data_IF_848715218031
#
_entry.id   IF_848715218031
#
_cell.length_a   1.000
_cell.length_b   1.000
_cell.length_c   1.000
_cell.angle_alpha   90.00
_cell.angle_beta   90.00
_cell.angle_gamma   90.00
#
_symmetry.space_group_name_H-M   'P 1'
#
loop_
_entity.id
_entity.type
_entity.pdbx_description
1 polymer ?
#
# COMPACT_ATOMS: atom_id res chain seq x y z
N UNK A 1 1.62 16.87 8.75
CA UNK A 1 2.70 16.99 8.21
C UNK A 1 2.26 15.73 7.56
N UNK A 2 2.19 15.83 5.77
CA UNK A 2 1.67 14.18 5.84
C UNK A 2 3.22 14.00 4.77
N UNK A 3 3.51 12.90 4.21
CA UNK A 3 4.15 11.94 3.52
C UNK A 3 3.83 11.73 2.34
N UNK A 4 4.42 12.51 1.35
CA UNK A 4 3.28 11.94 -0.04
C UNK A 4 4.76 10.92 -0.70
N UNK A 5 4.46 9.50 -1.09
CA UNK A 5 5.35 8.31 -1.61
C UNK A 5 4.58 8.59 -3.17
N UNK A 6 3.76 8.88 -3.65
CA UNK A 6 2.94 8.32 -5.38
C UNK A 6 3.94 8.78 -6.27
N UNK A 7 4.88 9.69 -6.45
CA UNK A 7 5.75 9.74 -7.20
C UNK A 7 6.75 9.04 -7.21
N UNK A 8 7.54 8.35 -6.60
CA UNK A 8 8.13 7.82 -6.42
C UNK A 8 8.20 5.82 -6.00
N UNK A 9 6.83 5.95 -5.98
CA UNK A 9 6.75 4.23 -6.09
C UNK A 9 6.53 3.57 -8.13
N UNK A 10 7.69 2.66 -7.84
CA UNK A 10 7.84 1.91 -9.13
C UNK A 10 6.73 0.61 -9.29
N UNK A 11 6.22 0.15 -7.89
CA UNK A 11 5.41 -0.97 -7.92
C UNK A 11 5.34 -0.83 -6.20
N UNK A 12 3.90 -1.33 -5.63
CA UNK A 12 3.53 -1.86 -4.38
C UNK A 12 2.36 -3.20 -4.57
N UNK A 13 2.46 -4.01 -3.69
CA UNK A 13 1.32 -4.64 -3.16
C UNK A 13 0.77 -4.68 -2.12
N UNK A 14 -0.61 -5.07 -2.22
CA UNK A 14 -1.47 -5.02 -1.00
C UNK A 14 -2.44 -5.82 -1.11
N UNK A 15 -2.54 -6.71 0.26
CA UNK A 15 -3.34 -7.62 0.79
C UNK A 15 -4.48 -6.55 2.01
N UNK A 16 -5.74 -7.39 1.22
CA UNK A 16 -6.59 -7.06 2.37
C UNK A 16 -7.71 -8.22 2.32
N UNK A 17 -7.39 -8.91 2.83
CA UNK A 17 -8.02 -10.29 2.66
C UNK A 17 -8.67 -10.76 4.35
N UNK A 18 -8.01 -10.28 4.95
CA UNK A 18 -8.94 -10.41 6.53
C UNK A 18 -9.31 -9.26 6.82
N UNK A 19 -10.57 -8.78 7.94
CA UNK A 19 -11.31 -8.20 8.16
C UNK A 19 -10.45 -7.42 8.92
N UNK A 20 -10.08 -6.10 9.06
CA UNK A 20 -9.24 -5.21 10.32
C UNK A 20 -8.05 -5.08 10.18
N UNK A 21 -6.92 -6.16 9.08
CA UNK A 21 -5.82 -6.41 8.40
C UNK A 21 -5.48 -6.02 7.17
N UNK A 22 -4.78 -5.20 7.15
CA UNK A 22 -4.32 -4.52 6.06
C UNK A 22 -3.09 -4.70 5.96
N UNK A 23 -2.26 -5.70 4.85
CA UNK A 23 -0.52 -5.83 4.79
C UNK A 23 -0.05 -5.20 3.52
N UNK A 24 1.11 -4.43 3.76
CA UNK A 24 1.44 -4.94 1.86
C UNK A 24 3.22 -4.11 1.84
N UNK A 25 3.51 -4.08 0.39
CA UNK A 25 5.12 -3.23 0.66
C UNK A 25 5.05 -2.43 -0.63
N UNK A 26 5.99 -1.30 -0.73
CA UNK A 26 5.50 -0.06 -1.75
C UNK A 26 7.47 -0.60 -2.33
N UNK A 27 7.54 -0.86 -2.85
CA UNK A 27 9.24 -0.56 -3.70
C UNK A 27 9.40 1.39 -4.49
N UNK A 28 10.24 2.13 -3.97
CA UNK A 28 10.54 3.28 -4.31
C UNK A 28 11.63 3.42 -4.99
N UNK A 29 11.65 4.45 -5.74
CA UNK A 29 13.24 4.97 -6.44
C UNK A 29 13.86 4.97 -5.29
N UNK A 30 15.42 4.69 -5.30
CA UNK A 30 16.09 5.12 -4.59
C UNK A 30 16.98 6.15 -5.84
N UNK A 31 17.87 7.34 -4.83
CA UNK A 31 19.47 7.55 -5.61
C UNK A 31 19.77 6.81 -6.49
N UNK A 32 20.74 7.82 -7.58
CA UNK A 32 21.18 7.42 -8.56
C UNK A 32 22.66 6.48 -8.22
N UNK A 33 22.33 5.52 -8.45
CA UNK A 33 23.21 3.91 -7.93
C UNK A 33 23.13 3.55 -6.39
N UNK A 34 22.13 3.75 -6.26
CA UNK A 34 21.24 3.08 -4.98
C UNK A 34 19.92 2.06 -5.14
N UNK A 35 20.34 1.04 -4.50
CA UNK A 35 19.14 0.08 -4.76
C UNK A 35 17.59 0.88 -4.58
N UNK A 36 16.61 0.25 -5.17
CA UNK A 36 15.48 0.89 -4.88
C UNK A 36 14.96 0.69 -3.25
N UNK A 37 13.96 1.32 -2.73
CA UNK A 37 14.02 1.42 -1.36
C UNK A 37 12.25 0.34 -0.95
N UNK A 38 12.23 -0.31 -0.05
CA UNK A 38 11.34 -1.39 -0.03
C UNK A 38 11.29 -0.73 1.45
N UNK A 39 9.63 -0.31 1.09
CA UNK A 39 8.65 0.14 2.71
C UNK A 39 7.71 -1.10 2.86
N UNK A 40 7.81 -1.27 3.60
CA UNK A 40 6.71 -2.25 4.55
C UNK A 40 5.31 -1.71 5.51
N UNK A 41 4.28 -1.99 5.52
CA UNK A 41 3.28 -1.61 6.24
C UNK A 41 2.45 -2.54 6.78
N UNK A 42 1.86 -2.42 8.19
CA UNK A 42 0.84 -4.15 8.96
C UNK A 42 0.12 -2.91 9.54
N UNK A 43 -1.39 -2.56 8.55
CA UNK A 43 -1.85 -1.75 9.40
C UNK A 43 -3.30 -2.41 9.81
N UNK A 44 -4.00 -1.94 10.38
CA UNK A 44 -5.23 -2.09 11.80
C UNK A 44 -6.37 -1.50 10.65
N UNK A 45 -7.25 -2.18 10.10
CA UNK A 45 -8.23 -1.38 9.34
C UNK A 45 -8.71 -2.32 7.85
N UNK A 46 -9.69 -2.05 6.95
CA UNK A 46 -10.22 -2.46 5.68
C UNK A 46 -9.97 -1.46 4.68
N UNK A 47 -9.28 -1.87 3.61
CA UNK A 47 -9.73 -0.74 2.87
C UNK A 47 -11.25 -0.79 1.84
N UNK A 48 -11.26 0.22 1.19
CA UNK A 48 -12.63 0.60 0.14
C UNK A 48 -13.25 0.08 -0.05
N UNK A 49 -14.30 -0.66 -0.66
CA UNK A 49 -14.89 -1.82 -1.25
C UNK A 49 -14.04 -2.26 -2.48
N UNK A 50 -13.89 -1.69 -3.18
CA UNK A 50 -13.01 -2.40 -4.15
C UNK A 50 -11.54 -3.08 -4.12
N UNK A 51 -11.21 -2.56 -3.32
CA UNK A 51 -9.56 -3.23 -2.53
C UNK A 51 -10.32 -4.45 -1.42
N UNK A 52 -10.82 -4.40 -0.47
CA UNK A 52 -11.43 -5.14 0.32
C UNK A 52 -11.75 -6.73 -0.49
N UNK A 53 -10.91 -7.74 0.24
CA UNK A 53 -11.30 -9.32 0.08
C UNK A 53 -10.43 -8.92 -0.77
N UNK A 54 -9.02 -8.63 -1.33
CA UNK A 54 -8.53 -8.65 -2.10
C UNK A 54 -6.71 -8.65 -2.17
N UNK A 55 -6.60 -9.53 -3.20
CA UNK A 55 -4.63 -9.32 -2.96
C UNK A 55 -4.61 -8.47 -3.90
N UNK A 56 -4.11 -7.32 -4.20
CA UNK A 56 -3.87 -6.24 -5.43
C UNK A 56 -2.23 -5.88 -5.56
N UNK A 57 -1.40 -6.04 -6.78
CA UNK A 57 -0.41 -5.36 -7.59
C UNK A 57 -0.55 -4.31 -7.75
N UNK A 58 0.36 -3.57 -8.07
CA UNK A 58 -0.10 -2.15 -8.66
C UNK A 58 1.48 -1.57 -9.34
N UNK A 59 1.78 -0.64 -10.40
CA UNK A 59 2.94 -0.29 -11.12
C UNK A 59 2.81 1.23 -11.64
N UNK A 60 3.84 2.13 -11.92
CA UNK A 60 3.47 3.24 -12.35
C UNK A 60 3.57 2.79 -13.16
N UNK A 61 2.72 3.65 -14.48
CA UNK A 61 1.90 4.04 -15.57
C UNK A 61 3.58 3.52 -16.70
N UNK A 62 4.54 4.68 -16.03
CA UNK A 62 5.92 5.04 -16.73
C UNK A 62 7.20 4.45 -17.10
N UNK A 63 7.99 4.84 -17.66
CA UNK A 63 9.12 3.91 -16.79
C UNK A 63 9.96 4.48 -15.60
N UNK A 64 10.19 3.31 -15.01
CA UNK A 64 10.64 3.80 -13.43
C UNK A 64 11.68 4.42 -13.54
N UNK A 65 12.68 4.51 -14.36
CA UNK A 65 14.20 5.27 -14.48
C UNK A 65 13.73 6.47 -14.52
N UNK A 66 12.21 7.26 -14.93
CA UNK A 66 12.04 8.81 -14.70
C UNK A 66 11.72 8.78 -13.96
N UNK A 67 11.22 8.17 -12.70
CA UNK A 67 10.56 9.08 -11.52
C UNK A 67 11.75 9.66 -10.84
N UNK A 68 11.46 10.59 -9.70
CA UNK A 68 12.00 11.31 -9.30
C UNK A 68 12.30 10.12 -8.14
N UNK A 69 13.59 9.89 -7.58
CA UNK A 69 14.25 9.38 -6.54
C UNK A 69 13.10 10.10 -5.04
N UNK A 70 13.34 9.28 -4.25
CA UNK A 70 13.15 9.44 -2.64
C UNK A 70 13.84 9.22 -1.78
N UNK A 71 14.27 10.93 -1.38
CA UNK A 71 15.43 11.29 -0.30
C UNK A 71 14.97 10.91 0.98
N UNK A 72 15.59 9.79 1.40
CA UNK A 72 15.21 9.27 2.78
C UNK A 72 16.00 10.44 3.82
N UNK A 73 17.17 11.10 3.65
CA UNK A 73 18.23 11.43 3.98
C UNK A 73 17.40 12.61 4.46
N UNK A 74 16.35 13.45 3.75
CA UNK A 74 15.74 14.56 3.80
C UNK A 74 14.81 14.08 5.53
N UNK A 75 14.50 13.01 5.80
CA UNK A 75 13.65 12.42 6.74
C UNK A 75 14.46 11.69 7.71
N UNK A 76 14.36 12.41 8.68
CA UNK A 76 15.29 12.13 9.80
C UNK A 76 14.39 11.14 10.98
N UNK A 77 14.39 9.91 10.85
CA UNK A 77 13.97 8.82 11.69
C UNK A 77 12.53 8.47 11.37
N UNK A 78 12.65 8.39 9.30
CA UNK A 78 11.95 7.50 8.83
C UNK A 78 11.78 5.95 9.16
N UNK A 79 10.51 5.43 9.29
CA UNK A 79 10.87 3.76 9.38
C UNK A 79 10.24 3.40 8.45
N UNK A 80 10.64 2.66 7.65
CA UNK A 80 10.98 1.37 7.06
C UNK A 80 9.69 0.72 7.06
N UNK A 81 9.31 0.06 8.42
CA UNK A 81 8.48 -0.52 8.63
C UNK A 81 7.30 -0.38 9.61
N UNK A 82 5.73 -0.16 8.84
CA UNK A 82 4.37 0.92 9.36
C UNK A 82 3.96 -0.06 9.92
N UNK A 83 3.21 0.47 10.99
CA UNK A 83 1.72 0.41 11.55
C UNK A 83 1.01 1.17 11.80
N UNK A 84 -0.42 1.23 12.15
CA UNK A 84 -1.24 1.74 12.37
C UNK A 84 -2.54 1.69 11.85
N UNK A 85 -3.37 2.41 11.67
CA UNK A 85 -4.86 2.24 11.10
C UNK A 85 -4.76 2.80 9.60
N UNK A 86 -5.76 2.14 8.78
CA UNK A 86 -5.84 2.32 7.53
C UNK A 86 -6.44 4.03 7.58
N UNK A 87 -6.12 4.81 6.15
CA UNK A 87 -7.22 5.99 5.79
C UNK A 87 -8.24 5.30 4.85
N UNK A 88 -8.47 6.45 3.84
CA UNK A 88 -9.00 6.36 2.71
C UNK A 88 -8.29 4.84 1.74
N UNK A 89 -8.49 4.01 1.30
CA UNK A 89 -7.38 2.88 0.12
C UNK A 89 -8.36 2.74 -0.84
N UNK A 90 -8.33 3.07 -1.67
CA UNK A 90 -9.18 2.86 -2.90
C UNK A 90 -8.66 3.16 -4.67
N UNK A 91 -8.89 2.57 -5.50
CA UNK A 91 -8.74 2.89 -6.83
C UNK A 91 -9.60 2.88 -8.11
N UNK A 92 -10.66 3.58 -7.02
CA UNK A 92 -12.07 4.01 -8.16
C UNK A 92 -11.66 4.76 -8.44
N UNK A 93 -11.30 5.78 -8.05
CA UNK A 93 -11.44 7.33 -7.95
C UNK A 93 -10.50 7.38 -9.79
N UNK A 94 -11.07 8.97 -10.41
CA UNK A 94 -10.72 9.27 -11.56
C UNK A 94 -9.84 10.51 -11.37
N UNK A 95 -8.82 11.02 -11.76
CA UNK A 95 -7.78 12.18 -11.85
C UNK A 95 -7.80 13.18 -13.52
N UNK A 96 -7.22 13.79 -13.35
CA UNK A 96 -7.46 14.42 -14.42
C UNK A 96 -5.35 14.59 -14.67
N UNK A 97 -4.95 14.39 -15.51
CA UNK A 97 -3.53 14.34 -15.56
C UNK A 97 -2.90 14.86 -16.60
N UNK A 98 -1.89 15.83 -16.61
CA UNK A 98 -1.07 17.27 -17.90
C UNK A 98 -0.39 16.09 -18.23
N UNK A 99 -0.23 15.69 -19.19
CA UNK A 99 0.76 15.12 -19.76
C UNK A 99 1.86 15.97 -20.37
N UNK A 100 1.51 17.33 -20.56
CA UNK A 100 2.70 18.69 -20.76
C UNK A 100 3.26 19.04 -19.72
N UNK A 101 4.46 19.67 -19.65
CA UNK A 101 5.22 20.71 -18.46
C UNK A 101 4.29 21.51 -17.82
N UNK A 102 4.15 22.14 -17.25
CA UNK A 102 3.67 23.55 -16.66
C UNK A 102 3.46 24.90 -17.71
N UNK A 103 4.72 24.19 -18.01
CA UNK A 103 5.58 25.96 -19.31
C UNK A 103 4.35 25.57 -20.26
N UNK A 104 4.38 24.30 -21.09
CA UNK A 104 3.41 24.39 -22.09
C UNK A 104 1.83 24.21 -21.94
N UNK A 105 1.40 24.02 -20.92
CA UNK A 105 0.18 24.07 -20.15
C UNK A 105 -0.21 25.41 -19.99
N UNK A 106 0.58 27.11 -19.66
CA UNK A 106 0.47 28.08 -19.96
C UNK A 106 0.40 28.32 -20.79
N UNK A 107 1.70 28.13 -21.86
CA UNK A 107 1.67 28.60 -22.96
C UNK A 107 0.28 28.16 -24.06
N UNK A 108 -0.04 27.03 -24.04
CA UNK A 108 -1.26 26.63 -24.49
C UNK A 108 -2.98 27.44 -24.16
N UNK A 109 -2.76 27.44 -22.61
CA UNK A 109 -3.79 28.41 -21.72
C UNK A 109 -3.49 29.74 -22.29
N UNK A 110 -2.52 30.43 -22.57
CA UNK A 110 -2.44 31.91 -23.16
C UNK A 110 -3.14 32.24 -24.08
N UNK A 111 -2.63 30.98 -25.33
CA UNK A 111 -3.28 30.89 -27.01
C UNK A 111 -4.64 30.47 -26.96
N UNK A 112 -5.82 30.37 -25.66
CA UNK A 112 -6.58 29.95 -25.75
C UNK A 112 -6.93 28.24 -26.58
N UNK A 113 -5.87 27.86 -26.04
CA UNK A 113 -6.38 26.39 -26.89
C UNK A 113 -6.31 25.47 -25.49
N UNK A 114 -7.75 24.42 -25.33
CA UNK A 114 -7.92 23.30 -24.41
C UNK A 114 -6.30 22.77 -24.20
N UNK A 115 -5.82 22.56 -22.70
CA UNK A 115 -4.69 22.37 -22.10
C UNK A 115 -5.47 20.19 -22.39
N UNK A 116 -3.66 19.88 -22.64
CA UNK A 116 -4.67 18.12 -23.32
C UNK A 116 -4.51 17.79 -22.29
N UNK A 117 -5.66 17.93 -21.24
CA UNK A 117 -5.75 17.06 -19.97
C UNK A 117 -6.56 15.21 -20.31
N UNK A 118 -6.00 14.51 -19.88
CA UNK A 118 -7.06 13.18 -20.19
C UNK A 118 -7.24 12.64 -18.64
N UNK A 119 -8.82 12.28 -18.66
CA UNK A 119 -8.93 11.47 -17.26
C UNK A 119 -8.63 10.23 -17.42
N UNK A 120 -7.59 10.19 -16.02
CA UNK A 120 -6.74 8.60 -15.89
C UNK A 120 -7.55 8.09 -14.58
N UNK A 121 -7.02 6.92 -14.24
CA UNK A 121 -7.55 6.36 -13.05
C UNK A 121 -6.64 6.43 -12.00
N UNK A 122 -7.17 6.66 -10.59
CA UNK A 122 -6.23 7.04 -9.45
C UNK A 122 -6.25 5.69 -8.85
N UNK A 123 -5.15 5.80 -8.10
CA UNK A 123 -4.46 4.84 -7.02
C UNK A 123 -4.44 6.22 -6.00
N UNK A 124 -5.07 5.56 -4.84
CA UNK A 124 -5.04 6.75 -3.32
C UNK A 124 -5.26 5.42 -2.40
N UNK A 125 -3.60 5.39 -1.49
CA UNK A 125 -3.72 4.89 -0.26
C UNK A 125 -3.35 5.70 0.61
N UNK A 126 -3.53 5.53 2.01
CA UNK A 126 -3.44 6.67 2.88
C UNK A 126 -3.59 6.06 4.68
N UNK A 127 -2.32 6.11 5.21
CA UNK A 127 -2.70 5.30 6.67
C UNK A 127 -1.81 6.39 7.42
N UNK A 128 -2.02 6.31 8.49
CA UNK A 128 -1.65 7.32 10.01
C UNK A 128 -0.69 6.13 10.91
N UNK A 129 0.58 6.25 10.73
CA UNK A 129 1.94 5.28 11.18
C UNK A 129 3.04 6.06 11.94
N UNK A 130 4.14 5.53 12.26
CA UNK A 130 5.25 6.39 12.88
C UNK A 130 5.71 7.14 12.19
N UNK A 131 5.47 7.07 10.91
CA UNK A 131 5.87 8.73 9.81
C UNK A 131 4.67 9.66 9.96
N UNK A 132 3.76 9.47 10.62
CA UNK A 132 3.01 10.39 10.51
C UNK A 132 1.79 10.31 9.29
N UNK A 133 0.77 11.16 9.10
CA UNK A 133 0.36 10.46 7.29
C UNK A 133 1.05 10.07 6.63
N UNK A 134 0.86 9.17 6.06
CA UNK A 134 1.70 9.08 4.65
C UNK A 134 0.27 8.43 3.72
N UNK A 135 0.74 9.50 2.13
CA UNK A 135 -0.09 8.98 1.10
C UNK A 135 0.22 8.77 0.01
N UNK A 136 -0.19 7.63 -0.80
CA UNK A 136 0.22 6.96 -1.98
C UNK A 136 -0.72 7.67 -2.69
N UNK A 137 -0.81 8.23 -3.88
CA UNK A 137 -1.06 8.80 -4.50
C UNK A 137 -0.90 8.68 -6.04
N UNK A 138 -1.19 7.92 -7.04
CA UNK A 138 -0.67 7.44 -8.67
C UNK A 138 -1.84 8.04 -9.27
N UNK A 139 -1.26 8.61 -10.54
CA UNK A 139 -2.13 8.80 -11.41
C UNK A 139 -2.18 7.65 -12.65
N UNK A 140 -2.49 7.11 -13.01
CA UNK A 140 -2.89 5.71 -14.55
C UNK A 140 -2.45 4.74 -13.78
N UNK A 141 -1.86 3.90 -12.75
CA UNK A 141 -1.17 2.89 -12.47
C UNK A 141 -2.13 1.41 -12.96
N UNK A 142 -1.00 1.09 -13.39
CA UNK A 142 -1.85 -0.49 -13.89
C UNK A 142 -1.63 -1.07 -12.65
N UNK A 143 -3.02 -1.42 -12.24
CA UNK A 143 -3.95 -2.15 -10.86
C UNK A 143 -4.23 -3.72 -11.31
N UNK A 144 -3.49 -4.63 -10.70
CA UNK A 144 -4.22 -6.13 -11.00
C UNK A 144 -4.67 -6.53 -9.50
N UNK A 145 -5.34 -7.33 -9.56
CA UNK A 145 -5.84 -8.21 -8.44
C UNK A 145 -5.99 -9.62 -8.92
N UNK A 146 -5.72 -10.34 -7.89
CA UNK A 146 -5.69 -12.15 -7.68
C UNK A 146 -6.96 -12.06 -7.02
N UNK A 147 -7.80 -13.01 -8.21
CA UNK A 147 -9.18 -13.92 -7.46
C UNK A 147 -8.59 -14.89 -6.64
N UNK A 148 -8.35 -14.62 -5.20
CA UNK A 148 -8.28 -15.93 -4.74
C UNK A 148 -9.21 -16.93 -4.67
N UNK A 149 -9.15 -17.84 -5.13
CA UNK A 149 -10.49 -18.98 -5.32
C UNK A 149 -9.92 -20.32 -4.31
N UNK A 150 -9.35 -19.99 -3.31
CA UNK A 150 -9.30 -20.96 -2.27
C UNK A 150 -8.34 -22.21 -2.90
N UNK A 151 -8.43 -22.66 -4.49
CA UNK A 151 -8.05 -24.01 -4.77
C UNK A 151 -7.34 -24.05 -6.68
N UNK A 152 -5.72 -23.25 -6.26
CA UNK A 152 -5.21 -23.88 -7.72
C UNK A 152 -3.88 -23.99 -6.98
N UNK A 153 -2.85 -24.69 -7.45
CA UNK A 153 -1.83 -25.02 -7.25
C UNK A 153 -0.82 -24.28 -7.84
N UNK A 154 -1.52 -23.52 -9.09
CA UNK A 154 -1.16 -23.25 -9.79
C UNK A 154 -0.30 -21.19 -9.88
N UNK A 155 0.11 -21.05 -9.10
CA UNK A 155 -0.15 -19.88 -8.33
C UNK A 155 0.50 -18.20 -8.83
N UNK A 156 0.54 -19.01 -10.41
CA UNK A 156 1.56 -18.20 -11.60
C UNK A 156 0.72 -16.93 -12.60
N UNK A 157 -0.59 -17.58 -12.74
CA UNK A 157 -1.41 -17.70 -14.03
C UNK A 157 -2.60 -16.65 -14.57
N UNK A 158 -2.83 -15.82 -13.04
CA UNK A 158 -4.61 -14.68 -14.11
C UNK A 158 -4.50 -13.62 -12.92
N UNK A 159 -3.74 -12.90 -13.24
CA UNK A 159 -3.70 -11.34 -12.73
C UNK A 159 -4.64 -11.02 -13.43
N UNK A 160 -6.05 -10.14 -13.10
CA UNK A 160 -6.73 -9.58 -14.16
C UNK A 160 -6.54 -8.30 -13.25
N UNK A 161 -6.91 -7.29 -14.47
CA UNK A 161 -7.29 -5.64 -14.25
C UNK A 161 -8.36 -5.35 -13.57
N UNK A 162 -7.89 -4.87 -12.46
CA UNK A 162 -8.91 -4.43 -11.23
C UNK A 162 -10.15 -3.09 -11.62
N UNK A 163 -11.30 -4.30 -11.58
CA UNK A 163 -12.00 -3.30 -12.59
C UNK A 163 -12.58 -2.02 -11.82
N UNK A 164 -12.51 -0.89 -12.15
CA UNK A 164 -13.20 0.17 -11.77
C UNK A 164 -14.53 0.26 -11.71
N UNK A 165 -15.17 0.60 -10.16
CA UNK A 165 -16.66 0.54 -9.74
C UNK A 165 -17.11 1.81 -10.21
N UNK A 166 -16.40 2.90 -10.28
CA UNK A 166 -16.88 4.35 -10.17
C UNK A 166 -16.81 4.62 -11.94
N UNK A 167 -18.01 5.02 -12.20
CA UNK A 167 -18.46 6.03 -13.64
C UNK A 167 -17.58 6.66 -13.89
N UNK A 168 -16.79 6.94 -15.01
CA UNK A 168 -16.08 7.79 -15.45
C UNK A 168 -16.74 9.53 -15.59
N UNK A 169 -16.05 9.91 -14.95
CA UNK A 169 -16.50 11.71 -14.83
C UNK A 169 -17.31 12.11 -15.89
N UNK A 170 -18.20 12.47 -15.58
CA UNK A 170 -19.76 12.88 -17.60
C UNK A 170 -18.66 14.02 -18.17
N UNK A 171 -17.55 14.82 -17.85
CA UNK A 171 -16.64 15.70 -18.12
C UNK A 171 -15.45 14.89 -19.15
N UNK A 172 -15.56 14.06 -18.68
CA UNK A 172 -14.48 12.86 -19.13
C UNK A 172 -14.89 12.23 -20.61
N UNK A 173 -15.93 12.27 -20.61
CA UNK A 173 -16.80 11.48 -21.57
C UNK A 173 -16.98 12.71 -22.82
N UNK A 174 -17.27 14.23 -22.28
CA UNK A 174 -17.24 15.36 -23.38
C UNK A 174 -15.99 14.82 -23.78
N UNK A 175 -14.77 14.87 -23.22
CA UNK A 175 -13.74 15.58 -23.58
C UNK A 175 -12.56 14.17 -24.35
N UNK A 176 -13.32 12.75 -24.15
CA UNK A 176 -12.95 11.56 -24.84
C UNK A 176 -13.32 11.53 -25.99
N UNK A 177 -11.93 11.18 -26.50
CA UNK A 177 -11.83 11.20 -28.00
C UNK A 177 -12.85 9.77 -28.64
N UNK A 178 -13.96 10.33 -29.22
CA UNK A 178 -14.76 9.58 -29.97
C UNK A 178 -14.24 8.39 -30.52
N UNK A 179 -15.45 6.77 -29.30
CA UNK A 179 -14.89 5.45 -29.72
C UNK A 179 -14.68 5.88 -31.65
N UNK A 180 -13.15 5.25 -31.78
CA UNK A 180 -12.72 5.71 -33.07
C UNK A 180 -13.30 5.65 -34.48
N UNK A 181 -14.03 6.70 -34.80
CA UNK A 181 -13.52 7.39 -36.22
C UNK A 181 -13.35 6.14 -37.32
N UNK A 182 -13.81 5.11 -37.28
CA UNK A 182 -12.86 4.53 -38.59
C UNK A 182 -13.00 4.98 -39.92
N UNK A 183 -12.15 5.17 -40.35
CA UNK A 183 -11.88 6.08 -41.68
C UNK A 183 -11.99 5.26 -42.64
N UNK A 184 -13.18 4.70 -43.52
CA UNK A 184 -13.16 3.77 -44.30
C UNK A 184 -12.58 4.70 -45.76
N UNK A 185 -11.91 4.35 -46.78
CA UNK A 185 -12.14 4.87 -48.02
C UNK A 185 -12.73 3.43 -48.66
N UNK A 186 -13.51 3.62 -49.74
CA UNK A 186 -13.74 2.97 -50.85
C UNK A 186 -13.08 3.48 -51.80
N UNK A 187 -12.28 3.25 -52.51
CA UNK A 187 -11.89 3.47 -54.01
C UNK A 187 -13.06 2.67 -55.09
N UNK A 188 -13.84 3.32 -56.26
CA UNK A 188 -14.43 2.89 -56.88
C UNK A 188 -13.85 2.44 -58.13
N UNK A 189 -13.50 0.80 -57.83
CA UNK A 189 -12.97 0.42 -59.23
C UNK A 189 -14.06 -1.30 -59.68
N UNK A 190 -13.76 -1.77 -60.09
CA UNK A 190 -14.66 -3.18 -60.76
C UNK A 190 -14.19 -3.97 -59.86
N UNK A 191 -13.62 -4.23 -58.45
CA UNK A 191 -14.05 -4.64 -57.38
C UNK A 191 -13.44 -4.29 -56.12
N UNK A 192 -14.32 -3.48 -55.00
CA UNK A 192 -13.88 -2.53 -54.03
C UNK A 192 -13.24 -3.42 -52.85
N UNK A 193 -12.07 -3.06 -52.71
CA UNK A 193 -11.12 -3.68 -51.24
C UNK A 193 -11.39 -2.34 -50.44
N UNK A 194 -11.80 -2.97 -48.64
CA UNK A 194 -11.93 -2.13 -48.26
C UNK A 194 -10.54 -2.45 -47.02
N UNK A 195 -9.72 -1.57 -47.30
CA UNK A 195 -8.81 -1.34 -46.78
C UNK A 195 -8.82 -0.83 -45.28
N UNK A 196 -8.10 -1.45 -43.79
CA UNK A 196 -8.56 -0.99 -42.23
C UNK A 196 -7.56 -0.38 -42.07
N UNK A 197 -7.25 1.38 -41.36
CA UNK A 197 -6.42 1.72 -41.07
C UNK A 197 -6.80 1.94 -39.51
N UNK A 198 -6.29 1.25 -38.78
CA UNK A 198 -6.11 1.31 -37.19
C UNK A 198 -4.80 1.95 -37.00
N UNK A 199 -4.59 3.36 -36.10
CA UNK A 199 -3.66 3.67 -35.63
C UNK A 199 -2.16 3.14 -34.96
N UNK A 200 -2.18 2.23 -35.56
CA UNK A 200 -1.20 1.25 -35.00
C UNK A 200 -0.15 1.08 -36.19
N UNK A 201 0.11 1.52 -37.77
CA UNK A 201 0.84 1.28 -38.26
C UNK A 201 1.48 2.20 -38.51
N UNK A 202 2.05 3.21 -37.77
CA UNK A 202 2.73 4.13 -37.52
C UNK A 202 4.05 3.88 -36.64
N UNK A 203 4.10 2.60 -35.90
CA UNK A 203 5.48 2.16 -35.36
C UNK A 203 6.35 0.63 -36.21
N UNK A 204 5.57 0.40 -37.55
CA UNK A 204 6.60 -0.21 -38.51
C UNK A 204 7.59 0.55 -38.69
N UNK A 205 8.50 0.86 -37.80
CA UNK A 205 9.87 1.14 -37.79
C UNK A 205 10.64 1.33 -37.56
N UNK A 206 11.02 -0.01 -35.91
CA UNK A 206 11.71 -0.52 -35.25
C UNK A 206 12.05 -1.85 -34.91
N UNK A 207 13.27 -2.61 -36.06
CA UNK A 207 14.11 -3.30 -35.60
C UNK A 207 13.40 -4.75 -34.94
N UNK A 208 12.92 -5.68 -36.22
CA UNK A 208 12.86 -6.87 -35.62
C UNK A 208 13.99 -7.52 -35.49
N UNK A 209 15.16 -7.40 -34.77
CA UNK A 209 15.99 -7.91 -34.01
C UNK A 209 16.21 -6.77 -33.02
N UNK A 210 15.35 -6.52 -31.84
CA UNK A 210 15.61 -6.38 -30.23
C UNK A 210 14.75 -7.78 -29.87
N UNK A 211 15.59 -9.06 -29.58
CA UNK A 211 15.53 -9.62 -29.01
C UNK A 211 14.57 -9.26 -27.36
N UNK A 212 13.61 -9.96 -27.04
CA UNK A 212 13.53 -9.96 -25.51
C UNK A 212 14.06 -9.94 -24.54
N UNK A 213 14.47 -9.12 -23.61
CA UNK A 213 15.29 -10.11 -22.65
C UNK A 213 14.56 -10.78 -21.73
N UNK A 214 15.18 -12.44 -22.56
CA UNK A 214 14.92 -13.04 -21.14
C UNK A 214 15.37 -12.99 -20.59
N UNK A 215 14.87 -12.04 -18.91
CA UNK A 215 15.19 -12.94 -17.62
C UNK A 215 15.23 -14.57 -17.48
N UNK A 216 16.53 -15.09 -17.44
CA UNK A 216 16.31 -16.47 -17.05
C UNK A 216 16.08 -16.23 -15.41
N UNK A 217 15.06 -16.09 -14.63
CA UNK A 217 15.03 -16.15 -13.61
C UNK A 217 15.48 -18.24 -12.98
N UNK A 218 17.24 -17.86 -13.38
CA UNK A 218 17.68 -18.57 -12.51
C UNK A 218 17.55 -18.71 -11.18
N UNK A 219 16.56 -18.81 -10.59
CA UNK A 219 16.26 -18.58 -9.17
C UNK A 219 15.94 -20.45 -9.06
N UNK A 220 17.31 -20.67 -8.19
CA UNK A 220 17.59 -21.93 -8.03
C UNK A 220 16.85 -21.72 -6.46
N UNK A 221 15.57 -22.23 -6.58
CA UNK A 221 14.34 -22.44 -5.44
C UNK A 221 15.42 -23.09 -4.38
N UNK A 222 16.24 -22.29 -3.22
CA UNK A 222 16.82 -23.25 -2.45
C UNK A 222 16.36 -24.11 -1.95
N UNK A 223 16.90 -25.16 -2.05
CA UNK A 223 16.37 -26.69 -1.42
C UNK A 223 16.44 -27.00 0.34
N UNK A 224 16.21 -27.17 0.73
CA UNK A 224 15.98 -27.30 1.92
C UNK A 224 17.21 -27.95 2.87
N UNK A 225 18.22 -28.04 1.93
CA UNK A 225 19.81 -28.48 2.73
C UNK A 225 20.92 -27.31 2.42
N UNK A 226 20.26 -25.98 2.74
CA UNK A 226 21.53 -25.00 2.91
C UNK A 226 21.52 -24.63 4.66
N UNK A 227 21.88 -25.54 5.51
CA UNK A 227 22.90 -25.71 6.69
C UNK A 227 24.30 -26.51 6.66
N UNK A 228 24.66 -25.60 5.96
CA UNK A 228 26.47 -25.74 6.26
C UNK A 228 26.76 -24.45 7.35
N UNK A 229 27.15 -25.09 8.61
CA UNK A 229 27.79 -24.76 9.75
C UNK A 229 28.89 -23.74 9.63
N UNK A 230 29.15 -23.15 8.56
CA UNK A 230 31.10 -22.67 8.81
C UNK A 230 30.84 -21.37 8.00
N UNK A 231 29.84 -20.52 7.78
CA UNK A 231 30.07 -18.97 7.05
C UNK A 231 30.79 -17.84 8.46
N UNK A 232 31.58 -17.34 8.15
CA UNK A 232 32.36 -16.52 9.05
C UNK A 232 31.21 -15.40 9.15
N UNK A 233 31.13 -15.03 10.39
CA UNK A 233 29.96 -14.02 10.98
C UNK A 233 30.15 -12.67 10.00
N UNK A 234 29.75 -12.59 9.75
CA UNK A 234 29.56 -11.20 8.75
C UNK A 234 29.73 -9.90 9.92
N UNK A 235 30.12 -8.74 9.50
CA UNK A 235 30.41 -7.86 10.58
C UNK A 235 29.45 -7.04 11.10
N UNK A 236 28.82 -7.86 12.40
CA UNK A 236 27.74 -7.94 12.97
C UNK A 236 27.10 -6.44 13.21
N UNK A 237 25.82 -6.22 12.73
CA UNK A 237 25.46 -4.49 12.25
C UNK A 237 25.82 -3.93 13.78
N UNK A 238 26.36 -2.64 13.91
CA UNK A 238 26.40 -2.60 15.53
C UNK A 238 25.16 -2.02 15.43
N UNK A 239 24.66 -1.61 14.57
CA UNK A 239 23.06 -0.77 14.72
C UNK A 239 22.46 -1.94 14.93
N UNK A 240 22.24 -3.21 14.67
CA UNK A 240 20.95 -4.58 15.19
C UNK A 240 21.31 -4.88 16.51
N UNK A 241 23.19 -4.74 16.66
CA UNK A 241 23.36 -4.90 18.26
C UNK A 241 23.04 -4.40 18.70
N UNK A 242 22.87 -2.70 18.90
CA UNK A 242 22.57 -1.62 20.06
C UNK A 242 20.81 -2.61 20.00
N UNK A 243 20.03 -2.33 18.69
CA UNK A 243 18.74 -2.53 19.01
C UNK A 243 18.18 -3.48 19.81
N UNK A 244 19.00 -4.97 19.57
CA UNK A 244 19.25 -5.85 20.53
C UNK A 244 19.18 -5.69 21.93
N UNK A 245 20.05 -5.26 21.82
CA UNK A 245 20.72 -5.03 23.62
C UNK A 245 19.42 -3.81 24.07
N UNK A 246 19.19 -2.94 23.42
CA UNK A 246 17.62 -2.04 23.78
C UNK A 246 16.75 -3.20 24.30
N UNK A 247 16.33 -3.32 23.34
CA UNK A 247 14.92 -4.47 23.82
C UNK A 247 15.34 -5.65 25.30
N UNK A 248 16.43 -6.28 25.11
CA UNK A 248 16.87 -6.69 26.71
C UNK A 248 16.49 -5.79 27.82
N UNK A 249 17.05 -4.68 27.42
CA UNK A 249 17.10 -3.77 28.98
C UNK A 249 15.74 -3.37 29.30
N UNK A 250 15.09 -3.43 28.03
CA UNK A 250 13.48 -2.85 27.69
C UNK A 250 12.64 -4.09 28.64
N UNK A 251 12.92 -5.18 28.40
CA UNK A 251 12.46 -6.32 28.93
C UNK A 251 12.79 -7.01 30.51
N UNK A 252 13.66 -6.32 31.09
CA UNK A 252 14.42 -5.95 32.15
C UNK A 252 13.50 -4.84 32.96
N UNK A 253 13.25 -3.76 32.09
CA UNK A 253 12.58 -2.40 33.15
C UNK A 253 10.95 -2.82 33.00
N UNK A 254 10.47 -2.50 34.05
CA UNK A 254 9.43 -1.95 34.21
C UNK A 254 8.80 -0.85 33.47
N UNK A 255 8.17 -1.04 32.40
CA UNK A 255 7.67 -0.07 31.26
C UNK A 255 6.62 0.95 31.61
N UNK A 256 6.24 1.97 30.96
CA UNK A 256 5.26 3.04 31.02
C UNK A 256 4.09 2.52 30.88
N UNK A 257 2.57 3.06 31.94
CA UNK A 257 1.32 2.77 31.48
C UNK A 257 0.90 3.06 30.42
N UNK A 258 0.33 2.50 29.46
CA UNK A 258 -0.33 2.98 27.93
C UNK A 258 -0.84 4.14 27.94
N UNK A 259 -2.04 4.28 29.14
CA UNK A 259 -2.96 4.94 29.31
C UNK A 259 -2.17 6.58 29.24
N UNK A 260 -0.94 6.76 30.31
CA UNK A 260 -0.02 7.61 30.69
C UNK A 260 0.61 7.91 29.28
N UNK A 261 0.92 7.11 28.64
CA UNK A 261 1.56 7.70 27.32
C UNK A 261 0.92 8.31 26.01
N UNK A 262 -0.23 8.08 26.23
CA UNK A 262 -1.22 8.52 25.61
C UNK A 262 -1.86 9.86 26.32
N UNK A 263 -1.49 10.45 27.56
CA UNK A 263 -1.41 11.49 27.99
C UNK A 263 -3.05 11.48 29.01
N UNK A 264 -3.05 10.23 29.59
CA UNK A 264 -4.43 9.75 30.02
C UNK A 264 -5.93 9.75 29.31
N UNK A 265 -6.49 8.70 29.81
CA UNK A 265 -8.22 8.48 29.24
C UNK A 265 -9.02 9.38 29.21
N UNK A 266 -9.10 10.36 29.79
CA UNK A 266 -10.27 11.60 30.02
C UNK A 266 -10.72 11.98 29.23
N UNK A 267 -11.61 12.19 29.12
CA UNK A 267 -12.44 12.34 27.75
C UNK A 267 -12.83 12.12 26.57
N UNK A 268 -12.45 10.60 27.04
CA UNK A 268 -12.90 9.25 25.89
C UNK A 268 -14.27 8.58 26.49
N UNK A 269 -15.39 8.56 24.96
CA UNK A 269 -16.12 7.85 25.23
C UNK A 269 -16.42 6.75 25.93
N UNK A 270 -17.58 6.46 26.63
CA UNK A 270 -17.47 4.69 27.19
C UNK A 270 -17.80 3.39 25.56
N UNK A 271 -16.97 2.66 25.72
CA UNK A 271 -17.55 1.80 24.25
C UNK A 271 -18.89 1.13 23.88
N UNK A 272 -19.60 0.90 25.20
CA UNK A 272 -20.58 0.63 25.22
C UNK A 272 -22.02 1.67 24.87
N UNK A 273 -21.40 2.46 24.44
CA UNK A 273 -22.14 3.93 24.69
C UNK A 273 -22.17 4.36 23.02
N UNK A 274 -21.05 3.89 22.15
CA UNK A 274 -20.93 4.27 20.10
C UNK A 274 -21.50 2.96 19.81
N UNK A 275 -22.13 3.53 18.69
CA UNK A 275 -22.28 2.85 17.54
C UNK A 275 -20.79 2.35 16.74
N UNK A 276 -20.92 1.56 16.12
CA UNK A 276 -19.56 0.90 15.02
C UNK A 276 -18.81 1.88 14.52
N UNK A 277 -19.23 2.81 13.58
CA UNK A 277 -18.73 3.75 12.69
C UNK A 277 -19.01 4.80 13.83
N UNK A 278 -19.04 5.83 15.35
CA UNK A 278 -18.67 6.43 16.15
C UNK A 278 -17.28 5.93 16.87
N UNK A 279 -17.39 4.16 17.29
CA UNK A 279 -16.01 3.99 17.82
C UNK A 279 -14.58 3.57 16.91
N UNK A 280 -15.32 3.41 15.77
CA UNK A 280 -13.88 3.61 14.25
C UNK A 280 -13.36 5.10 14.18
N UNK A 281 -14.37 6.28 14.21
CA UNK A 281 -14.35 7.37 13.98
C UNK A 281 -13.25 7.36 16.01
N UNK A 282 -13.32 7.19 17.15
CA UNK A 282 -12.74 7.45 18.40
C UNK A 282 -11.09 5.98 18.10
N UNK A 283 -11.31 5.05 17.57
CA UNK A 283 -10.27 3.60 17.61
C UNK A 283 -9.14 4.60 16.53
N UNK A 284 -9.34 4.77 15.85
CA UNK A 284 -8.51 5.09 14.62
C UNK A 284 -7.17 6.47 15.18
N UNK A 285 -7.69 7.53 15.68
CA UNK A 285 -6.77 8.41 16.35
C UNK A 285 -6.07 7.82 17.55
N UNK A 286 -6.37 6.72 17.92
CA UNK A 286 -5.83 6.25 19.39
C UNK A 286 -4.95 5.32 18.72
N UNK A 287 -4.87 4.60 17.48
CA UNK A 287 -3.78 3.47 16.61
C UNK A 287 -3.33 4.70 16.34
N UNK A 288 -3.59 5.67 15.68
CA UNK A 288 -2.59 6.41 15.09
C UNK A 288 -1.61 7.33 16.20
N UNK A 289 -1.89 7.57 16.98
CA UNK A 289 -1.02 7.43 18.10
C UNK A 289 -0.07 6.48 19.18
N UNK A 290 -0.54 5.42 19.36
CA UNK A 290 0.14 4.29 19.53
C UNK A 290 0.96 3.70 18.38
N UNK A 291 0.93 3.87 17.41
CA UNK A 291 1.83 3.83 16.27
C UNK A 291 2.94 4.92 16.47
N UNK A 292 2.75 5.86 16.85
CA UNK A 292 4.05 7.19 17.07
C UNK A 292 4.98 6.54 18.19
N UNK A 293 4.39 5.49 19.04
CA UNK A 293 4.90 5.18 20.25
C UNK A 293 5.52 3.52 20.08
N UNK A 294 5.75 3.45 18.61
CA UNK A 294 6.02 2.07 18.20
C UNK A 294 5.53 0.67 19.01
N UNK A 295 4.01 0.87 18.85
CA UNK A 295 2.93 -0.21 19.46
C UNK A 295 2.08 -0.74 18.39
N UNK A 296 1.72 -1.31 17.94
CA UNK A 296 0.59 -2.02 17.03
C UNK A 296 -0.46 -2.57 17.93
N UNK A 297 -1.95 -2.81 17.45
CA UNK A 297 -2.94 -2.94 18.14
C UNK A 297 -3.16 -3.77 17.21
N UNK A 298 -3.50 -4.91 16.61
CA UNK A 298 -3.66 -5.84 15.98
C UNK A 298 -5.37 -6.48 16.46
N UNK A 299 -6.39 -5.96 15.59
CA UNK A 299 -7.76 -6.25 15.55
C UNK A 299 -7.83 -7.72 14.90
N UNK A 300 -8.20 -8.57 15.43
CA UNK A 300 -9.10 -10.31 15.11
C UNK A 300 -10.55 -9.47 14.24
N UNK A 301 -10.76 -10.37 12.95
CA UNK A 301 -11.35 -10.39 12.12
C UNK A 301 -13.06 -10.60 12.59
N UNK A 302 -13.06 -11.49 13.73
CA UNK A 302 -14.17 -11.53 14.62
C UNK A 302 -14.83 -10.28 15.09
N UNK A 303 -13.93 -9.25 15.38
CA UNK A 303 -14.42 -8.38 16.51
C UNK A 303 -15.22 -6.99 15.34
N UNK A 304 -16.17 -6.85 15.87
CA UNK A 304 -16.82 -5.26 15.31
C UNK A 304 -15.50 -3.48 15.91
N UNK A 305 -15.67 -2.78 15.23
CA UNK A 305 -15.04 -1.63 15.67
C UNK A 305 -15.09 -0.92 17.32
N UNK A 306 -16.55 -1.42 17.23
CA UNK A 306 -16.51 -0.72 19.25
C UNK A 306 -16.03 -1.81 19.79
N UNK A 307 -16.12 -2.88 19.36
CA UNK A 307 -15.97 -4.31 20.46
C UNK A 307 -14.33 -4.19 20.62
N UNK A 308 -13.58 -4.00 19.30
CA UNK A 308 -11.37 -3.85 19.33
C UNK A 308 -11.88 -2.20 20.57
N UNK A 309 -12.69 -0.91 20.29
CA UNK A 309 -12.56 -0.02 21.23
C UNK A 309 -12.66 -0.14 22.49
N UNK A 310 -13.25 -1.02 22.71
CA UNK A 310 -13.69 -1.55 24.20
C UNK A 310 -12.63 -2.33 25.03
N UNK A 311 -12.04 -3.27 23.61
CA UNK A 311 -10.56 -3.93 24.72
C UNK A 311 -9.47 -2.90 24.63
N UNK A 312 -9.32 -2.20 23.52
CA UNK A 312 -8.63 -1.11 23.55
C UNK A 312 -8.13 -0.27 24.66
N UNK A 313 -9.63 0.70 25.28
CA UNK A 313 -9.65 1.34 26.22
C UNK A 313 -9.90 0.71 27.84
N UNK A 314 -10.47 -0.35 27.58
CA UNK A 314 -11.14 -0.81 29.21
C UNK A 314 -10.28 -2.05 29.92
N UNK A 315 -9.16 -2.55 28.64
CA UNK A 315 -8.51 -3.91 29.00
C UNK A 315 -6.94 -3.40 28.52
N UNK A 316 -6.27 -3.09 27.30
CA UNK A 316 -5.14 -2.46 26.88
C UNK A 316 -4.19 -1.44 27.79
N UNK A 317 -5.20 -0.38 27.21
CA UNK A 317 -4.89 1.06 28.04
C UNK A 317 -4.53 0.95 29.10
N UNK A 318 -5.38 0.19 30.03
CA UNK A 318 -5.49 0.28 31.61
C UNK A 318 -4.16 -0.20 32.28
N UNK A 319 -3.90 -1.35 31.47
CA UNK A 319 -3.54 -3.04 32.26
C UNK A 319 -1.89 -2.64 31.37
N UNK A 320 -1.44 -2.62 30.08
CA UNK A 320 -0.40 -2.77 29.75
C UNK A 320 0.63 -1.42 29.55
N UNK A 321 1.29 -1.68 29.38
CA UNK A 321 2.85 -0.93 29.41
C UNK A 321 3.96 -0.57 28.15
N UNK A 322 4.41 0.40 27.74
CA UNK A 322 4.80 0.32 26.62
C UNK A 322 6.02 0.83 27.23
N UNK A 323 7.56 0.86 26.31
CA UNK A 323 8.30 1.72 26.37
C UNK A 323 8.82 2.36 25.08
N UNK A 324 8.27 3.59 25.64
CA UNK A 324 8.80 4.53 25.20
C UNK A 324 10.49 4.76 24.66
N UNK A 325 11.56 4.40 25.20
CA UNK A 325 12.73 4.08 24.31
C UNK A 325 12.71 3.48 23.05
N UNK A 326 11.43 2.49 22.92
CA UNK A 326 11.75 1.50 21.59
C UNK A 326 10.98 2.61 20.27
N UNK A 327 10.89 3.65 20.49
CA UNK A 327 10.70 4.67 19.57
C UNK A 327 11.64 5.07 18.55
N UNK A 328 12.06 4.52 17.58
CA UNK A 328 12.32 4.23 16.11
C UNK A 328 13.63 3.36 16.00
N UNK A 329 13.56 2.47 17.03
CA UNK A 329 14.66 0.85 16.78
C UNK A 329 14.04 0.12 15.65
N UNK A 330 12.54 0.00 15.17
CA UNK A 330 12.29 -0.12 14.39
C UNK A 330 11.56 -1.67 14.78
N UNK A 331 11.60 -1.70 16.09
CA UNK A 331 11.14 -3.24 17.07
C UNK A 331 9.77 -1.89 17.74
N UNK A 332 8.28 -3.25 16.87
CA UNK A 332 6.60 -3.30 17.47
C UNK A 332 6.44 -3.73 18.72
N UNK A 333 6.29 -3.12 19.49
CA UNK A 333 5.49 -3.59 20.77
C UNK A 333 3.77 -4.23 20.26
N UNK A 334 3.30 -5.73 20.28
CA UNK A 334 1.91 -6.07 19.39
C UNK A 334 1.22 -6.26 20.32
N UNK A 335 -0.21 -5.79 20.65
CA UNK A 335 -1.35 -6.11 21.33
C UNK A 335 -2.17 -6.78 20.67
N UNK A 336 -3.11 -7.54 21.46
CA UNK A 336 -3.80 -8.55 20.00
C UNK A 336 -5.27 -8.67 20.98
N UNK A 337 -6.50 -8.72 19.95
CA UNK A 337 -7.48 -8.43 20.13
C UNK A 337 -7.90 -10.04 19.97
N UNK A 338 -6.83 -11.09 19.44
CA UNK A 338 -6.96 -11.97 19.91
C UNK A 338 -7.12 -13.26 20.79
N UNK A 339 -6.59 -12.26 22.11
CA UNK A 339 -6.09 -12.66 23.50
C UNK A 339 -7.76 -12.68 24.15
N UNK A 340 -8.28 -11.73 23.49
CA UNK A 340 -9.84 -11.92 24.51
C UNK A 340 -11.14 -11.98 23.26
N UNK A 341 -10.62 -12.74 22.54
CA UNK A 341 -11.26 -13.30 21.31
C UNK A 341 -11.88 -15.03 21.62
N UNK A 342 -13.37 -15.33 22.41
CA UNK A 342 -13.35 -16.54 22.16
C UNK A 342 -13.22 -17.48 21.24
N UNK A 343 -13.59 -17.17 20.08
CA UNK A 343 -13.71 -18.06 18.86
C UNK A 343 -12.12 -18.19 18.42
N UNK A 344 -10.92 -17.67 18.51
CA UNK A 344 -9.74 -17.59 18.43
C UNK A 344 -9.41 -18.84 19.67
N UNK A 345 -9.52 -18.48 20.80
CA UNK A 345 -9.24 -19.17 21.68
C UNK A 345 -10.07 -20.97 21.08
N UNK A 346 -11.13 -20.91 21.01
CA UNK A 346 -11.77 -22.27 20.98
C UNK A 346 -10.79 -23.02 19.74
N UNK A 347 -10.54 -22.29 18.69
CA UNK A 347 -9.47 -22.52 17.12
C UNK A 347 -8.48 -23.28 18.18
N UNK A 348 -7.67 -22.65 18.86
CA UNK A 348 -6.75 -22.80 19.34
C UNK A 348 -6.60 -24.32 20.03
N UNK A 349 -7.70 -24.04 20.90
CA UNK A 349 -7.74 -25.13 21.61
C UNK A 349 -8.24 -26.63 21.12
N UNK A 350 -8.76 -26.63 19.99
CA UNK A 350 -9.11 -27.68 18.72
C UNK A 350 -7.55 -28.42 17.88
N UNK A 351 -6.82 -27.41 18.16
CA UNK A 351 -5.65 -27.98 17.27
C UNK A 351 -4.91 -29.08 17.93
N UNK A 352 -5.02 -30.21 17.43
CA UNK A 352 -4.72 -31.31 17.48
C UNK A 352 -2.91 -31.27 17.84
N UNK A 353 -1.99 -31.37 18.90
CA UNK A 353 -0.34 -30.85 19.21
C UNK A 353 0.28 -31.76 19.22
#
# INVERSE_FOLDING_TARGET
MAIRLGEHVIWGHLRNIRKNSTHGSLCLKGEKGEEPFLLHFELTGNCDPDLSGKVVRFFCAGNPEELPPFDRSSLSGFQERQIGPTGTMTAQDWVRLMPCGVEEFIHRAKLGEPPPTRWVRRLYLEWHGQNGRVVVEMADPLVEWFPEDGKDEDKNEFWHLLPNLAPMPECAMRDAPLPDLEIFRVEAGEDPQAGHWSRTELNHSRNENAERPHYELDGEYPGEDFWDDDDECSPVDYEAMAETALVDECLEKEGVPLAELLGGLKGLPRGRTLRDDEAEAHLKPLLARLAMLNIAFDICEHFTPRAAYRVLTEHVLRRERGHPEMIGSGWVQHYCTHDYCRKCQDALNDMPF
#
